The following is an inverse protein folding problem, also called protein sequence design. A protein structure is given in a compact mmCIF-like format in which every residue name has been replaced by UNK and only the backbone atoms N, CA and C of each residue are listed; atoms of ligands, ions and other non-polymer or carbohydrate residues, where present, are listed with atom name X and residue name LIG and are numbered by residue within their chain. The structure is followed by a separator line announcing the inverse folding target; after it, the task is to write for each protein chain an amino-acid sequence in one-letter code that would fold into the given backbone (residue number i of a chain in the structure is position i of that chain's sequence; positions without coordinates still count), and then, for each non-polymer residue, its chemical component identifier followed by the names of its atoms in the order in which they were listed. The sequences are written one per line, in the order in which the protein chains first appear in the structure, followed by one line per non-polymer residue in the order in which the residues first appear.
data_IF_187393101326
#
_entry.id   IF_187393101326
#
_cell.length_a   1.000
_cell.length_b   1.000
_cell.length_c   1.000
_cell.angle_alpha   90.00
_cell.angle_beta   90.00
_cell.angle_gamma   90.00
#
_symmetry.space_group_name_H-M   'P 1'
#
loop_
_entity.id
_entity.type
_entity.pdbx_description
1 polymer ?
#
# COMPACT_ATOMS: atom_id res chain seq x y z
N UNK A 1 7.73 -54.25 -39.17
CA UNK A 1 7.15 -52.75 -40.00
C UNK A 1 7.33 -52.47 -38.38
N UNK A 2 7.78 -51.07 -38.12
CA UNK A 2 8.19 -51.00 -36.56
C UNK A 2 7.11 -49.48 -36.60
N UNK A 3 6.33 -49.78 -34.96
CA UNK A 3 5.56 -48.79 -35.07
C UNK A 3 6.20 -47.54 -34.54
N UNK A 4 6.26 -46.12 -34.76
CA UNK A 4 6.68 -45.56 -34.42
C UNK A 4 5.74 -44.39 -33.35
N UNK A 5 5.46 -44.78 -32.16
CA UNK A 5 4.56 -43.31 -31.11
C UNK A 5 5.01 -42.54 -30.65
N UNK A 6 5.47 -41.66 -31.35
CA UNK A 6 6.55 -40.51 -30.79
C UNK A 6 5.69 -39.91 -29.27
N UNK A 7 6.38 -40.00 -28.21
CA UNK A 7 5.93 -39.18 -26.96
C UNK A 7 5.41 -37.79 -27.34
N UNK A 8 4.36 -37.06 -27.83
CA UNK A 8 4.30 -35.67 -27.97
C UNK A 8 3.40 -34.77 -26.59
N UNK A 9 3.64 -35.60 -24.88
CA UNK A 9 2.82 -35.24 -24.14
C UNK A 9 3.38 -34.22 -23.57
N UNK A 10 4.65 -34.52 -23.14
CA UNK A 10 5.34 -34.29 -22.03
C UNK A 10 6.14 -32.29 -22.03
N UNK A 11 6.40 -32.12 -23.72
CA UNK A 11 6.62 -30.79 -23.46
C UNK A 11 5.59 -29.78 -23.74
N UNK A 12 4.14 -30.18 -23.56
CA UNK A 12 2.56 -29.14 -23.82
C UNK A 12 2.62 -29.43 -21.99
N UNK A 13 2.84 -30.30 -21.41
CA UNK A 13 2.27 -30.43 -19.80
C UNK A 13 3.70 -29.42 -19.45
N UNK A 14 4.87 -29.42 -19.72
CA UNK A 14 5.71 -28.34 -19.63
C UNK A 14 5.22 -26.74 -19.05
N UNK A 15 5.08 -26.67 -20.51
CA UNK A 15 4.63 -25.19 -20.68
C UNK A 15 3.23 -25.02 -20.12
N UNK A 16 2.43 -25.87 -19.87
CA UNK A 16 0.74 -25.90 -19.38
C UNK A 16 1.48 -25.44 -17.27
N UNK A 17 2.54 -25.89 -17.13
CA UNK A 17 3.06 -25.53 -15.77
C UNK A 17 3.72 -24.37 -15.44
N UNK A 18 4.37 -24.04 -16.16
CA UNK A 18 5.10 -22.98 -16.76
C UNK A 18 4.00 -21.63 -16.62
N UNK A 19 2.86 -21.96 -17.40
CA UNK A 19 2.13 -20.60 -17.59
C UNK A 19 1.50 -20.82 -16.46
N UNK A 20 0.83 -21.75 -15.70
CA UNK A 20 0.01 -21.76 -14.63
C UNK A 20 1.25 -21.19 -13.54
N UNK A 21 2.36 -21.42 -13.64
CA UNK A 21 3.41 -21.02 -12.53
C UNK A 21 3.75 -19.49 -12.57
N UNK A 22 3.61 -19.14 -13.32
CA UNK A 22 3.14 -17.23 -13.99
C UNK A 22 1.96 -16.91 -13.34
N UNK A 23 1.16 -17.47 -13.49
CA UNK A 23 -0.26 -16.55 -12.62
C UNK A 23 -0.29 -16.57 -11.15
N UNK A 24 0.52 -17.43 -10.82
CA UNK A 24 1.08 -16.84 -9.47
C UNK A 24 2.07 -16.02 -8.74
N UNK A 25 2.42 -15.05 -9.27
CA UNK A 25 2.94 -13.81 -8.61
C UNK A 25 1.95 -12.99 -7.98
N UNK A 26 1.51 -13.50 -6.46
CA UNK A 26 0.52 -12.62 -6.01
C UNK A 26 1.43 -11.55 -5.45
N UNK A 27 1.18 -10.38 -6.34
CA UNK A 27 1.22 -8.96 -6.38
C UNK A 27 0.41 -8.65 -5.29
N UNK A 28 1.51 -8.27 -3.73
CA UNK A 28 1.25 -7.57 -2.57
C UNK A 28 0.71 -6.36 -3.08
N UNK A 29 -0.82 -6.20 -3.41
CA UNK A 29 -1.38 -4.78 -3.67
C UNK A 29 -1.55 -4.03 -1.99
N UNK A 30 -1.77 -3.09 -2.04
CA UNK A 30 -3.11 -2.37 -0.73
C UNK A 30 -4.19 -2.96 -0.66
N UNK A 31 -5.24 -2.17 0.05
CA UNK A 31 -6.41 -1.87 -0.26
C UNK A 31 -6.36 -2.29 -2.36
N UNK A 32 -7.26 -3.31 -2.28
CA UNK A 32 -7.92 -3.53 -3.20
C UNK A 32 -8.32 -2.38 -4.63
N UNK A 33 -8.17 -2.21 -5.37
CA UNK A 33 -8.20 -1.16 -6.64
C UNK A 33 -8.94 -0.22 -6.24
N UNK A 34 -10.42 -0.81 -6.10
CA UNK A 34 -11.60 -0.36 -5.87
C UNK A 34 -11.66 0.03 -4.39
N UNK A 35 -10.98 0.07 -3.45
CA UNK A 35 -11.31 0.49 -2.00
C UNK A 35 -10.35 1.60 -1.92
N UNK A 36 -8.82 1.42 -2.85
CA UNK A 36 -8.17 2.92 -2.82
C UNK A 36 -8.76 3.95 -3.58
N UNK A 37 -9.80 3.55 -4.60
CA UNK A 37 -10.62 4.47 -5.39
C UNK A 37 -11.80 4.84 -4.58
N UNK A 38 -12.42 4.22 -4.11
CA UNK A 38 -13.56 4.32 -2.91
C UNK A 38 -13.36 5.39 -1.86
N UNK A 39 -11.67 5.17 -1.30
CA UNK A 39 -11.41 5.70 -0.34
C UNK A 39 -10.76 7.45 -0.93
N UNK A 40 -10.20 7.61 -1.80
CA UNK A 40 -9.75 8.63 -2.33
C UNK A 40 -10.87 9.64 -2.94
N UNK A 41 -11.93 9.06 -3.34
CA UNK A 41 -13.05 9.63 -3.74
C UNK A 41 -13.56 10.62 -2.84
N UNK A 42 -13.96 9.35 -1.04
CA UNK A 42 -14.69 10.34 -0.28
C UNK A 42 -13.76 11.07 0.72
N UNK A 43 -12.16 10.52 0.35
CA UNK A 43 -11.33 11.73 1.41
C UNK A 43 -11.55 13.21 1.10
N UNK A 44 -11.96 14.01 -0.16
CA UNK A 44 -12.21 14.79 -0.73
C UNK A 44 -13.29 15.38 0.26
N UNK A 45 -14.49 14.62 0.98
CA UNK A 45 -15.04 15.30 2.15
C UNK A 45 -14.70 15.84 3.07
N UNK A 46 -13.84 15.66 3.61
CA UNK A 46 -12.78 15.59 5.06
C UNK A 46 -11.95 16.61 4.57
N UNK A 47 -11.90 17.26 3.29
CA UNK A 47 -10.98 18.29 3.06
C UNK A 47 -11.49 20.10 3.47
N UNK A 48 -10.78 20.59 4.33
CA UNK A 48 -11.26 21.92 4.81
C UNK A 48 -11.80 23.15 3.73
N UNK A 49 -12.69 23.51 4.32
CA UNK A 49 -13.47 24.25 3.48
C UNK A 49 -12.76 25.09 2.18
N UNK A 50 -11.38 25.85 2.40
CA UNK A 50 -10.86 26.84 1.64
C UNK A 50 -10.80 25.83 0.92
N UNK A 51 -9.36 24.55 0.87
CA UNK A 51 -9.27 23.49 -0.05
C UNK A 51 -10.16 22.64 -1.50
N UNK A 52 -11.21 22.78 -0.64
CA UNK A 52 -12.49 21.97 -0.76
C UNK A 52 -12.82 21.71 -2.74
N UNK A 53 -13.35 23.17 -2.89
CA UNK A 53 -13.32 23.26 -4.20
C UNK A 53 -12.52 22.59 -5.25
N UNK A 54 -11.20 23.08 -5.05
CA UNK A 54 -10.00 22.33 -5.93
C UNK A 54 -10.17 21.09 -6.01
N UNK A 55 -10.60 20.13 -5.14
CA UNK A 55 -10.32 19.18 -4.55
C UNK A 55 -11.84 18.03 -5.34
N UNK A 56 -12.56 19.17 -4.93
CA UNK A 56 -13.98 18.52 -5.32
C UNK A 56 -14.45 18.48 -7.02
N UNK A 57 -13.74 19.82 -7.69
CA UNK A 57 -13.37 19.37 -9.13
C UNK A 57 -12.64 18.25 -9.65
N UNK A 58 -11.25 18.13 -8.93
CA UNK A 58 -10.69 17.08 -9.35
C UNK A 58 -11.15 15.53 -8.64
N UNK A 59 -12.30 15.45 -8.13
CA UNK A 59 -12.77 14.10 -7.03
C UNK A 59 -12.13 12.70 -7.96
N UNK A 60 -12.80 12.62 -9.80
CA UNK A 60 -12.56 11.56 -10.16
C UNK A 60 -11.46 11.08 -10.54
N UNK A 61 -10.50 12.34 -10.67
CA UNK A 61 -8.97 12.17 -10.61
C UNK A 61 -8.18 11.26 -9.71
N UNK A 62 -8.75 11.98 -8.53
CA UNK A 62 -7.83 11.59 -7.26
C UNK A 62 -8.52 10.19 -7.14
N UNK A 63 -9.56 9.76 -7.50
CA UNK A 63 -10.42 8.59 -7.33
C UNK A 63 -9.45 7.36 -8.34
N UNK A 64 -9.53 8.04 -9.68
CA UNK A 64 -8.74 6.66 -10.45
C UNK A 64 -7.21 6.45 -10.43
N UNK A 65 -6.34 7.62 -10.05
CA UNK A 65 -5.40 7.62 -9.82
C UNK A 65 -4.69 7.29 -8.29
N UNK A 66 -5.83 6.94 -7.52
CA UNK A 66 -5.28 6.24 -6.38
C UNK A 66 -4.71 4.78 -6.22
N UNK A 67 -4.78 4.29 -7.73
CA UNK A 67 -4.17 2.70 -7.73
C UNK A 67 -2.55 3.28 -8.65
N UNK A 68 -2.75 4.30 -8.63
CA UNK A 68 -1.20 4.92 -9.42
C UNK A 68 -0.15 4.49 -8.92
N UNK A 69 0.04 4.21 -7.81
CA UNK A 69 1.44 3.86 -7.13
C UNK A 69 1.59 2.51 -7.59
N UNK A 70 0.90 1.45 -7.05
CA UNK A 70 0.42 0.26 -7.45
C UNK A 70 0.90 -0.29 -8.68
N UNK A 71 0.36 0.33 -9.82
CA UNK A 71 1.01 0.48 -10.86
C UNK A 71 2.55 0.71 -11.25
N UNK A 72 2.88 1.48 -10.45
CA UNK A 72 4.31 1.91 -10.99
C UNK A 72 5.23 1.19 -10.64
N UNK A 73 4.71 0.25 -9.98
CA UNK A 73 5.93 -1.16 -9.37
C UNK A 73 6.54 -2.00 -10.71
N UNK A 74 5.74 -1.64 -11.66
CA UNK A 74 5.79 -2.05 -13.19
C UNK A 74 6.93 -1.60 -13.91
N UNK A 75 7.63 -0.17 -13.71
CA UNK A 75 8.33 0.78 -13.86
C UNK A 75 9.41 1.26 -13.02
N UNK A 76 9.04 0.88 -11.77
CA UNK A 76 9.73 1.20 -10.80
C UNK A 76 10.26 0.54 -9.67
N UNK A 77 11.77 -0.20 -9.85
CA UNK A 77 11.78 -1.33 -8.96
C UNK A 77 11.46 -1.50 -7.65
N UNK A 78 11.81 -0.10 -7.02
CA UNK A 78 11.97 0.71 -5.77
C UNK A 78 10.66 0.74 -5.37
N UNK A 79 9.78 0.70 -6.13
CA UNK A 79 8.21 1.18 -5.82
C UNK A 79 7.52 0.35 -4.35
N UNK A 80 7.63 -0.76 -4.69
CA UNK A 80 7.33 -1.64 -3.44
C UNK A 80 7.23 -1.49 -2.13
N UNK A 81 8.92 -1.87 -1.67
CA UNK A 81 9.31 -0.78 -0.09
C UNK A 81 8.27 0.26 0.29
N UNK A 82 7.83 1.06 -0.40
CA UNK A 82 7.09 2.44 -0.06
C UNK A 82 5.73 2.05 0.12
N UNK A 83 4.85 0.74 -0.16
CA UNK A 83 3.51 0.51 0.54
C UNK A 83 3.34 -0.09 2.04
N UNK A 84 4.72 -0.78 2.29
CA UNK A 84 4.41 -1.15 3.41
C UNK A 84 5.64 -0.81 4.82
N UNK A 85 5.37 -1.76 6.13
CA UNK A 85 6.72 -1.67 7.05
C UNK A 85 6.64 -2.37 7.90
N UNK A 86 7.15 -3.90 7.89
CA UNK A 86 7.42 -5.22 8.52
C UNK A 86 7.35 -4.63 9.93
N UNK A 87 6.60 -4.17 10.53
CA UNK A 87 7.17 -3.06 12.02
C UNK A 87 7.59 -4.21 13.03
N UNK A 88 7.46 -5.47 12.89
CA UNK A 88 7.37 -6.19 13.94
C UNK A 88 8.98 -7.10 13.49
N UNK A 89 9.59 -6.75 12.88
CA UNK A 89 11.11 -7.77 12.59
C UNK A 89 11.95 -6.29 13.36
N UNK A 90 11.51 -5.13 13.82
CA UNK A 90 12.38 -4.49 14.67
C UNK A 90 12.18 -4.48 16.30
N UNK A 91 11.52 -6.05 16.67
CA UNK A 91 11.61 -6.18 18.20
C UNK A 91 9.92 -6.39 18.72
N UNK A 92 9.71 -6.10 19.94
CA UNK A 92 8.29 -6.44 20.87
C UNK A 92 7.47 -5.07 20.45
N UNK A 93 6.46 -5.38 20.49
CA UNK A 93 5.45 -4.28 20.29
C UNK A 93 5.38 -3.18 21.84
N UNK A 94 5.60 -1.87 21.95
CA UNK A 94 5.24 -1.08 20.54
C UNK A 94 6.30 -0.56 19.45
N UNK A 95 7.82 -2.05 19.53
CA UNK A 95 8.68 -0.95 18.58
C UNK A 95 9.30 -0.11 18.96
N UNK A 96 9.64 -0.03 19.82
CA UNK A 96 11.08 0.82 20.44
C UNK A 96 12.40 1.07 20.07
N UNK A 97 12.38 -0.61 19.77
CA UNK A 97 13.94 -0.59 19.25
C UNK A 97 13.80 0.09 17.70
N UNK A 98 12.75 0.63 16.89
CA UNK A 98 13.36 1.16 15.46
C UNK A 98 12.73 2.53 15.98
N UNK A 99 14.06 3.21 15.85
CA UNK A 99 14.35 4.90 15.97
C UNK A 99 12.82 5.52 14.73
N UNK A 100 12.24 6.47 14.77
CA UNK A 100 11.29 6.60 14.06
C UNK A 100 11.56 7.35 12.80
N UNK A 101 13.21 8.35 13.00
CA UNK A 101 14.28 8.90 12.03
C UNK A 101 14.32 7.51 11.10
N UNK A 102 14.46 8.26 9.94
CA UNK A 102 14.95 7.34 9.18
C UNK A 102 16.44 7.06 9.13
N UNK A 103 17.02 8.31 9.17
CA UNK A 103 18.71 8.12 8.73
C UNK A 103 19.10 7.69 10.13
N UNK A 104 18.97 7.46 11.11
CA UNK A 104 18.89 6.63 13.01
C UNK A 104 18.62 5.59 12.79
N UNK A 105 17.28 5.01 12.09
CA UNK A 105 16.91 3.44 11.40
C UNK A 105 17.69 2.80 10.89
N UNK A 106 18.43 3.78 9.96
CA UNK A 106 18.85 3.26 8.73
C UNK A 106 20.74 3.09 9.23
N UNK A 107 21.00 4.25 10.14
CA UNK A 107 22.50 3.82 11.24
C UNK A 107 22.42 2.59 12.13
N UNK A 108 21.41 2.63 12.32
CA UNK A 108 21.12 1.08 13.85
C UNK A 108 21.01 -0.11 13.22
N UNK A 109 20.21 -0.36 11.76
CA UNK A 109 19.89 -1.92 10.93
C UNK A 109 20.36 -1.73 10.03
N UNK A 110 21.10 -1.01 8.93
CA UNK A 110 21.58 -0.91 8.11
C UNK A 110 20.57 0.01 6.91
N UNK A 111 21.26 0.31 5.99
CA UNK A 111 20.02 0.53 4.86
C UNK A 111 19.46 0.05 3.74
N UNK A 112 19.96 -1.07 4.01
CA UNK A 112 19.56 -2.47 3.02
C UNK A 112 18.29 -3.10 3.96
N UNK A 113 18.81 -3.52 4.87
CA UNK A 113 17.75 -4.02 5.57
C UNK A 113 16.36 -2.66 6.17
N UNK A 114 16.71 -1.36 6.34
CA UNK A 114 15.43 -0.89 6.52
C UNK A 114 14.80 -0.85 5.05
N UNK A 115 15.12 -1.02 4.21
CA UNK A 115 14.84 -0.58 2.32
C UNK A 115 13.94 -2.01 2.98
N UNK A 116 14.70 -2.99 2.76
CA UNK A 116 13.82 -4.55 2.36
C UNK A 116 12.82 -5.00 3.51
N UNK A 117 12.58 -4.27 4.63
CA UNK A 117 11.32 -4.34 5.94
C UNK A 117 10.31 -3.00 5.16
N UNK A 118 10.34 -2.43 4.47
CA UNK A 118 9.79 -1.44 3.94
C UNK A 118 10.01 -0.08 4.37
N UNK A 119 9.67 0.98 3.97
CA UNK A 119 9.90 2.58 4.09
C UNK A 119 8.38 3.58 3.63
N UNK A 120 7.49 2.35 4.30
CA UNK A 120 6.17 3.34 3.87
C UNK A 120 6.02 4.28 5.03
N UNK A 121 5.82 4.21 6.31
CA UNK A 121 6.25 5.72 6.96
C UNK A 121 6.60 6.99 6.26
N UNK A 122 8.02 6.77 6.36
CA UNK A 122 8.41 7.97 5.67
C UNK A 122 8.41 7.95 4.46
N UNK A 123 7.91 7.39 3.62
CA UNK A 123 7.57 7.39 2.70
C UNK A 123 6.32 8.28 2.40
N UNK A 124 5.24 8.05 3.51
CA UNK A 124 3.91 9.08 3.64
C UNK A 124 4.61 10.73 3.84
N UNK A 125 5.23 10.97 4.79
CA UNK A 125 5.61 12.13 5.25
C UNK A 125 6.60 12.81 4.48
N UNK A 126 7.49 11.91 2.87
CA UNK A 126 8.04 12.61 2.29
C UNK A 126 7.25 13.08 1.09
N UNK A 127 6.40 12.47 0.66
CA UNK A 127 5.31 12.41 0.06
C UNK A 127 4.16 13.49 0.25
N UNK A 128 4.21 14.08 1.76
CA UNK A 128 2.72 14.94 2.16
C UNK A 128 4.01 16.67 2.08
N UNK A 129 5.26 16.25 2.27
CA UNK A 129 5.98 17.35 2.42
C UNK A 129 6.14 17.85 0.87
N UNK A 130 6.81 16.81 -0.15
CA UNK A 130 6.28 16.78 -2.02
C UNK A 130 5.32 17.99 -1.94
N UNK A 131 3.92 17.24 -1.63
CA UNK A 131 2.53 17.78 -1.88
C UNK A 131 2.32 19.30 -1.73
N UNK A 132 2.98 19.65 -0.35
CA UNK A 132 3.14 20.90 0.11
C UNK A 132 3.59 21.65 -0.20
N UNK A 133 4.76 21.38 -1.12
CA UNK A 133 5.70 22.24 -1.64
C UNK A 133 5.24 22.71 -3.44
N UNK A 134 4.64 21.81 -4.13
CA UNK A 134 3.67 21.66 -5.01
C UNK A 134 2.31 22.82 -5.14
N UNK A 135 1.76 22.43 -3.69
CA UNK A 135 0.66 23.04 -3.74
C UNK A 135 1.04 24.86 -3.74
N UNK A 136 2.30 24.62 -2.91
CA UNK A 136 3.27 26.62 -2.61
C UNK A 136 3.56 27.23 -4.21
N UNK A 137 3.68 25.94 -4.88
CA UNK A 137 4.45 26.52 -6.25
C UNK A 137 3.13 26.53 -7.10
N UNK A 138 1.85 26.55 -6.86
CA UNK A 138 0.35 26.29 -7.66
C UNK A 138 0.84 24.95 -9.00
N UNK A 139 1.44 24.60 -8.73
CA UNK A 139 1.83 23.07 -9.71
C UNK A 139 0.53 22.35 -9.66
N UNK A 140 -0.57 22.68 -10.54
CA UNK A 140 -1.77 21.66 -10.64
C UNK A 140 -1.67 20.35 -10.57
N UNK A 141 -0.89 19.96 -11.78
CA UNK A 141 -1.02 18.45 -12.55
C UNK A 141 -0.04 17.83 -11.51
N UNK A 142 0.97 18.19 -10.99
CA UNK A 142 2.04 17.27 -9.85
C UNK A 142 1.07 17.43 -8.43
N UNK A 143 0.25 18.46 -8.11
CA UNK A 143 -0.15 17.99 -7.04
C UNK A 143 -1.23 17.56 -6.96
N UNK A 144 -1.75 17.07 -7.87
CA UNK A 144 -3.28 15.62 -8.28
C UNK A 144 -2.52 14.41 -8.15
N UNK A 145 -1.75 14.14 -9.17
CA UNK A 145 -0.62 13.25 -8.62
C UNK A 145 -0.33 12.34 -7.04
N UNK A 146 0.24 13.83 -6.55
CA UNK A 146 1.12 13.69 -5.58
C UNK A 146 -0.18 13.17 -4.29
N UNK A 147 -1.34 13.86 -4.17
CA UNK A 147 -2.20 13.99 -3.45
C UNK A 147 -2.85 12.74 -3.63
N UNK A 148 -3.23 11.86 -5.15
CA UNK A 148 -3.82 10.73 -4.80
C UNK A 148 -2.83 10.17 -4.43
N UNK A 149 -1.50 9.52 -4.90
CA UNK A 149 -0.29 9.03 -4.34
C UNK A 149 -0.57 9.14 -2.87
N UNK A 150 0.06 10.39 -2.17
CA UNK A 150 -0.34 10.45 -0.77
C UNK A 150 -1.47 9.68 0.15
N UNK A 151 -2.76 9.74 -0.37
CA UNK A 151 -4.42 8.93 -0.50
C UNK A 151 -3.74 7.60 -0.32
N UNK A 152 -2.91 6.55 -1.44
CA UNK A 152 -2.77 5.53 -1.69
C UNK A 152 -1.68 4.65 -0.26
N UNK A 153 -0.89 5.59 -0.35
CA UNK A 153 0.13 5.02 0.83
C UNK A 153 -0.01 5.13 2.52
N UNK A 154 -1.15 6.41 2.76
CA UNK A 154 -1.71 6.21 3.77
C UNK A 154 -2.85 4.99 4.39
N UNK A 155 -3.79 4.72 3.02
CA UNK A 155 -4.35 3.60 3.15
C UNK A 155 -3.23 2.50 3.50
N UNK A 156 -2.47 2.37 2.28
CA UNK A 156 -1.92 1.16 2.63
C UNK A 156 -1.92 0.91 4.42
N UNK A 157 -1.02 1.95 4.76
CA UNK A 157 -0.59 1.91 6.39
C UNK A 157 -1.83 1.65 6.93
N UNK A 158 -2.79 1.60 7.02
CA UNK A 158 -4.39 1.46 7.41
C UNK A 158 -4.56 0.01 7.64
N UNK A 159 -4.26 -1.33 6.29
CA UNK A 159 -4.08 -2.32 6.06
C UNK A 159 -3.32 -3.07 7.23
N UNK A 160 -3.35 -4.02 8.17
CA UNK A 160 -2.99 -4.08 9.37
C UNK A 160 -1.79 -5.09 8.23
N UNK A 161 -2.40 -6.29 7.64
CA UNK A 161 -1.45 -6.98 6.69
C UNK A 161 -0.38 -5.87 5.46
N UNK A 162 -0.11 -4.99 5.54
CA UNK A 162 0.90 -4.32 5.43
C UNK A 162 1.85 -3.72 6.39
N UNK A 163 1.90 -4.50 7.73
CA UNK A 163 2.43 -3.89 8.98
C UNK A 163 3.15 -4.28 9.16
N UNK A 164 3.38 -5.99 8.98
CA UNK A 164 3.93 -7.53 9.20
C UNK A 164 4.66 -8.10 8.82
N UNK A 165 5.64 -8.92 8.76
CA UNK A 165 6.49 -9.82 8.01
C UNK A 165 5.39 -10.69 7.55
N UNK A 166 4.42 -11.29 8.32
CA UNK A 166 3.28 -12.14 7.80
C UNK A 166 2.68 -11.81 7.33
N UNK A 167 2.62 -10.78 6.29
CA UNK A 167 1.65 -10.38 5.43
C UNK A 167 0.55 -10.66 4.36
N UNK A 168 1.12 -12.22 3.75
CA UNK A 168 0.10 -13.35 3.23
C UNK A 168 -0.42 -14.16 3.86
N UNK A 169 0.09 -14.61 5.19
CA UNK A 169 -0.31 -15.25 6.21
C UNK A 169 0.80 -16.74 5.98
N UNK A 170 1.95 -16.56 5.35
CA UNK A 170 3.05 -17.37 4.91
C UNK A 170 3.53 -18.24 6.14
N UNK A 171 4.25 -17.52 7.35
CA UNK A 171 4.15 -17.78 8.63
C UNK A 171 3.47 -18.59 9.30
N UNK A 172 2.15 -18.80 8.95
CA UNK A 172 1.03 -19.62 9.81
C UNK A 172 0.39 -20.69 8.65
N UNK A 173 0.73 -20.74 7.83
CA UNK A 173 -0.18 -21.75 6.50
C UNK A 173 -1.04 -21.28 5.50
N UNK A 174 -1.55 -19.71 5.94
CA UNK A 174 -2.96 -19.00 5.52
C UNK A 174 -2.41 -18.32 3.97
N UNK A 175 -1.37 -18.65 3.52
CA UNK A 175 -0.92 -18.41 2.16
C UNK A 175 -2.56 -17.78 1.34
N UNK A 176 -2.15 -16.40 1.08
CA UNK A 176 -3.44 -15.49 0.34
C UNK A 176 -4.62 -14.80 1.12
N UNK A 177 -4.30 -14.81 2.40
CA UNK A 177 -5.02 -13.81 3.13
C UNK A 177 -5.17 -12.47 2.66
N UNK A 178 -4.28 -12.22 2.58
CA UNK A 178 -3.56 -10.51 2.05
C UNK A 178 -4.78 -10.20 0.99
N UNK A 179 -4.74 -10.60 -0.24
CA UNK A 179 -5.31 -10.85 -1.30
C UNK A 179 -7.15 -10.83 -1.03
N UNK A 180 -7.63 -11.40 0.04
CA UNK A 180 -8.67 -11.84 0.34
C UNK A 180 -9.16 -11.08 1.48
N UNK A 181 -8.57 -10.39 2.31
CA UNK A 181 -8.84 -9.40 2.76
C UNK A 181 -8.67 -7.81 2.23
N UNK A 182 -8.23 -7.88 1.90
CA UNK A 182 -8.14 -6.13 0.88
C UNK A 182 -8.99 -6.13 -0.30
N UNK A 183 -9.31 -7.20 -1.10
CA UNK A 183 -9.60 -6.79 -3.03
C UNK A 183 -11.24 -7.95 -2.51
N UNK A 184 -10.86 -9.11 -2.33
CA UNK A 184 -12.30 -10.10 -2.38
C UNK A 184 -13.34 -9.72 -0.92
N UNK A 185 -13.41 -9.42 0.20
CA UNK A 185 -13.63 -9.32 1.37
C UNK A 185 -14.40 -7.76 1.10
N UNK A 186 -13.91 -6.64 0.79
CA UNK A 186 -14.12 -5.54 0.46
C UNK A 186 -14.97 -5.55 -0.84
N UNK A 187 -14.55 -5.80 -2.28
CA UNK A 187 -15.82 -5.82 -3.03
C UNK A 187 -16.82 -7.01 -2.88
N UNK A 188 -16.81 -8.20 -2.35
CA UNK A 188 -17.90 -8.62 -2.07
C UNK A 188 -18.91 -7.86 -1.06
N UNK A 189 -18.26 -7.37 -0.39
CA UNK A 189 -18.90 -6.03 0.91
C UNK A 189 -19.27 -4.91 1.20
N UNK A 190 -18.98 -4.18 -0.56
CA UNK A 190 -19.06 -3.25 -1.02
C UNK A 190 -20.56 -2.33 -0.07
N UNK A 191 -21.61 -2.89 -0.71
CA UNK A 191 -22.77 -2.16 -0.78
C UNK A 191 -23.30 -2.04 1.08
N UNK A 192 -22.36 -3.14 2.36
CA UNK A 192 -23.10 -3.14 3.27
C UNK A 192 -21.69 -2.18 4.00
N UNK A 193 -20.79 -1.94 3.48
CA UNK A 193 -19.67 -1.03 4.10
C UNK A 193 -19.99 0.45 4.20
N UNK A 194 -20.04 1.15 5.25
CA UNK A 194 -20.57 2.61 5.37
C UNK A 194 -19.26 3.46 5.50
N UNK A 195 -18.85 4.31 5.04
CA UNK A 195 -17.88 5.16 5.28
C UNK A 195 -18.01 6.17 6.00
N UNK A 196 -18.17 6.75 6.97
CA UNK A 196 -17.52 7.56 7.98
C UNK A 196 -16.56 8.29 7.53
N UNK A 197 -16.99 9.69 7.05
CA UNK A 197 -16.14 10.99 6.65
C UNK A 197 -16.26 12.08 7.81
N UNK A 198 -14.92 12.41 8.59
CA UNK A 198 -15.00 12.96 9.37
C UNK A 198 -13.89 14.46 8.75
N UNK A 199 -14.55 15.35 8.84
CA UNK A 199 -13.84 17.01 8.68
C UNK A 199 -12.30 16.78 9.22
N UNK A 200 -11.49 16.80 8.24
CA UNK A 200 -9.68 16.78 8.39
C UNK A 200 -9.51 17.61 9.74
N UNK A 201 -8.48 16.82 10.72
CA UNK A 201 -7.48 17.84 11.23
C UNK A 201 -6.07 18.20 11.30
N UNK A 202 -5.81 19.66 12.00
CA UNK A 202 -4.43 19.42 11.78
C UNK A 202 -3.16 18.61 12.37
N UNK A 203 -2.46 17.77 11.96
CA UNK A 203 -1.50 16.87 12.47
C UNK A 203 -0.54 18.07 12.79
N UNK A 204 0.79 18.08 14.04
CA UNK A 204 1.60 18.92 14.03
C UNK A 204 2.65 18.04 13.48
N UNK A 205 2.75 17.02 13.87
CA UNK A 205 3.89 15.79 13.70
C UNK A 205 3.17 14.90 12.95
N UNK A 206 3.55 14.63 11.56
CA UNK A 206 3.03 13.73 10.69
C UNK A 206 4.15 12.61 10.95
N UNK A 207 5.10 12.68 11.01
CA UNK A 207 6.19 11.62 11.60
C UNK A 207 5.61 10.39 12.51
N UNK A 208 5.28 11.12 13.65
CA UNK A 208 4.74 10.55 14.88
C UNK A 208 3.03 10.04 14.64
N UNK A 209 2.40 10.84 13.95
CA UNK A 209 1.20 10.37 13.86
C UNK A 209 1.01 9.18 12.45
N UNK A 210 2.26 9.02 11.65
CA UNK A 210 2.04 7.74 11.16
C UNK A 210 2.48 6.78 11.23
N UNK A 211 3.53 6.96 12.86
CA UNK A 211 3.86 5.61 13.23
C UNK A 211 2.65 5.46 14.13
N UNK A 212 2.10 6.49 15.03
CA UNK A 212 0.73 6.01 15.71
C UNK A 212 -0.47 5.06 14.75
N UNK A 213 -0.39 5.72 13.95
CA UNK A 213 -0.89 4.93 12.64
C UNK A 213 -0.60 3.23 12.14
N UNK A 214 0.01 3.53 12.04
CA UNK A 214 1.03 2.02 11.82
C UNK A 214 0.83 0.81 13.07
N UNK A 215 0.92 1.64 14.54
CA UNK A 215 1.23 0.89 15.44
C UNK A 215 -0.19 0.19 16.09
N UNK A 216 -1.11 1.04 15.19
CA UNK A 216 -3.01 1.06 15.57
C UNK A 216 -3.14 0.07 14.46
N UNK A 217 -2.98 0.16 13.06
CA UNK A 217 -2.91 -1.08 11.99
C UNK A 217 -2.54 -2.52 12.60
N UNK A 218 -1.51 -2.46 12.86
CA UNK A 218 -0.51 -3.37 13.24
C UNK A 218 -1.13 -4.07 14.52
N UNK A 219 -1.80 -3.70 15.56
CA UNK A 219 -2.58 -4.26 16.73
C UNK A 219 -3.87 -4.98 16.22
N UNK A 220 -4.34 -4.99 15.16
CA UNK A 220 -5.62 -5.49 14.39
C UNK A 220 -5.48 -6.49 13.69
N UNK A 221 -4.11 -6.95 13.17
CA UNK A 221 -4.31 -8.49 12.54
C UNK A 221 -3.92 -9.76 13.35
N UNK A 222 -3.65 -9.26 14.91
CA UNK A 222 -3.63 -10.18 16.09
C UNK A 222 -5.08 -10.31 17.18
N UNK A 223 -6.11 -10.34 15.93
CA UNK A 223 -7.56 -10.29 16.32
C UNK A 223 -8.30 -10.99 15.99
#
# INVERSE_FOLDING_TARGET
MRDKRFSRAKGSILVVLLLLGCLLVSESYGWGFFAHKWIGRTAVDAVPAQARPFFQQHREYLSEHAIDPDLWRKHDPDEGVRHYIDIDLYGPYPFDALPRDLAKARQKFGADTVNERGIGPWWVVKTYNDLVRLMRKRDVDSTLVKAAALCHYVSDLCVPLHTTENYDGQLTGNKGIHRRFEATMIEMYADSLKLTVRPAQRIKDPLAFIFDLVLRSYSLHQK
#
